data_IF_965322361257
#
_entry.id   IF_965322361257
#
_cell.length_a   1.000
_cell.length_b   1.000
_cell.length_c   1.000
_cell.angle_alpha   90.00
_cell.angle_beta   90.00
_cell.angle_gamma   90.00
#
_symmetry.space_group_name_H-M   'P 1'
#
loop_
_entity.id
_entity.type
_entity.pdbx_description
1 polymer ?
#
# COMPACT_ATOMS: atom_id res chain seq x y z
N UNK A 1 -74.33 -7.41 28.43
CA UNK A 1 -73.72 -7.86 27.57
C UNK A 1 -73.11 -9.20 27.43
N UNK A 2 -72.66 -9.85 26.38
CA UNK A 2 -71.76 -11.16 26.46
C UNK A 2 -70.80 -10.84 26.44
N UNK A 3 -69.64 -11.68 27.17
CA UNK A 3 -68.46 -11.80 26.89
C UNK A 3 -67.79 -11.84 25.27
N UNK A 4 -68.91 -12.53 23.96
CA UNK A 4 -68.83 -12.76 22.77
C UNK A 4 -68.30 -11.17 22.03
N UNK A 5 -69.63 -10.27 22.56
CA UNK A 5 -69.98 -9.18 21.60
C UNK A 5 -69.11 -7.82 22.51
N UNK A 6 -68.77 -7.56 23.47
CA UNK A 6 -67.05 -7.09 23.97
C UNK A 6 -65.54 -7.51 23.25
N UNK A 7 -65.64 -8.70 22.76
CA UNK A 7 -64.68 -9.15 22.16
C UNK A 7 -64.99 -8.79 20.76
N UNK A 8 -66.02 -8.95 19.93
CA UNK A 8 -66.50 -8.28 18.49
C UNK A 8 -66.32 -6.84 18.29
N UNK A 9 -66.10 -5.89 19.51
CA UNK A 9 -66.54 -4.43 19.26
C UNK A 9 -65.06 -4.45 19.80
N UNK A 10 -64.11 -5.09 20.57
CA UNK A 10 -62.42 -4.69 20.29
C UNK A 10 -61.82 -5.12 19.13
N UNK A 11 -62.26 -5.33 18.43
CA UNK A 11 -62.26 -5.89 17.00
C UNK A 11 -62.64 -5.27 16.02
N UNK A 12 -63.65 -4.52 15.92
CA UNK A 12 -64.20 -3.98 15.14
C UNK A 12 -63.37 -2.11 15.28
N UNK A 13 -62.85 -1.70 16.61
CA UNK A 13 -62.53 -0.18 16.69
C UNK A 13 -60.51 -1.10 16.66
N UNK A 14 -60.33 -1.83 16.34
CA UNK A 14 -58.86 -2.02 16.46
C UNK A 14 -57.92 -1.36 14.91
N UNK A 15 -58.22 -0.13 14.69
CA UNK A 15 -57.91 0.64 13.52
C UNK A 15 -57.87 2.19 14.25
N UNK A 16 -58.19 2.64 15.31
CA UNK A 16 -57.99 3.97 16.25
C UNK A 16 -56.95 3.83 16.75
N UNK A 17 -56.59 5.40 16.91
CA UNK A 17 -55.52 5.87 17.58
C UNK A 17 -55.30 4.82 19.42
N UNK A 18 -54.51 4.34 19.67
CA UNK A 18 -54.35 3.46 20.61
C UNK A 18 -54.94 2.18 20.80
N UNK A 19 -55.38 1.59 19.80
CA UNK A 19 -56.33 0.53 20.17
C UNK A 19 -55.19 -0.81 19.25
N UNK A 20 -55.84 -1.98 19.31
CA UNK A 20 -55.01 -3.47 18.54
C UNK A 20 -54.63 -3.12 17.15
N UNK A 21 -53.48 -3.27 17.08
CA UNK A 21 -52.88 -3.24 15.48
C UNK A 21 -53.38 -4.22 15.48
N UNK A 22 -54.22 -3.91 13.44
CA UNK A 22 -54.71 -4.83 12.85
C UNK A 22 -53.90 -5.50 11.96
N UNK A 23 -53.38 -7.18 12.16
CA UNK A 23 -52.47 -7.76 10.92
C UNK A 23 -53.10 -7.62 9.36
N UNK A 24 -52.14 -7.28 8.61
CA UNK A 24 -52.82 -7.51 7.17
C UNK A 24 -53.27 -9.46 7.00
N UNK A 25 -53.74 -9.87 5.79
CA UNK A 25 -53.91 -11.17 5.48
C UNK A 25 -53.00 -11.64 5.19
N UNK A 26 -51.55 -11.53 5.26
CA UNK A 26 -50.23 -12.18 5.32
C UNK A 26 -49.42 -12.26 6.90
N UNK A 27 -50.26 -11.75 8.11
CA UNK A 27 -49.72 -11.79 9.19
C UNK A 27 -48.84 -10.37 9.70
N UNK A 28 -49.01 -9.94 8.80
CA UNK A 28 -48.10 -8.23 8.77
C UNK A 28 -48.98 -6.88 9.39
N UNK A 29 -48.34 -6.39 10.52
CA UNK A 29 -48.65 -4.93 10.45
C UNK A 29 -48.76 -3.96 9.60
N UNK A 30 -49.73 -3.43 8.92
CA UNK A 30 -50.18 -2.56 7.95
C UNK A 30 -49.08 -1.16 8.04
N UNK A 31 -48.61 -0.76 6.79
CA UNK A 31 -48.03 0.48 7.01
C UNK A 31 -48.35 1.59 7.64
N UNK A 32 -50.06 2.01 7.98
CA UNK A 32 -50.47 2.57 8.48
C UNK A 32 -50.60 2.62 9.78
N UNK A 33 -49.69 1.80 10.82
CA UNK A 33 -50.12 1.22 12.14
C UNK A 33 -48.55 1.60 13.04
N UNK A 34 -47.26 2.25 11.71
CA UNK A 34 -46.21 2.39 12.35
C UNK A 34 -45.91 3.68 12.14
N UNK A 35 -45.54 4.63 13.59
CA UNK A 35 -45.51 6.03 13.57
C UNK A 35 -44.05 6.10 12.83
N UNK A 36 -44.10 7.38 12.55
CA UNK A 36 -42.58 7.58 11.76
C UNK A 36 -41.79 7.83 12.07
N UNK A 37 -41.60 7.71 13.89
CA UNK A 37 -40.28 7.55 14.69
C UNK A 37 -41.00 6.27 15.26
N UNK A 38 -40.20 5.12 15.01
CA UNK A 38 -39.97 4.12 16.57
C UNK A 38 -39.72 4.71 17.17
N UNK A 39 -40.40 4.07 18.58
CA UNK A 39 -39.59 4.52 20.14
C UNK A 39 -38.45 3.50 19.61
N UNK A 40 -37.39 4.10 20.65
CA UNK A 40 -36.04 2.89 20.44
C UNK A 40 -36.48 1.80 21.11
N UNK A 41 -36.92 0.54 20.25
CA UNK A 41 -36.77 -0.76 20.42
C UNK A 41 -35.80 -1.56 20.58
N UNK A 42 -35.35 -2.41 21.61
CA UNK A 42 -34.16 -3.20 21.40
C UNK A 42 -34.41 -3.97 20.32
N UNK A 43 -33.56 -3.72 18.95
CA UNK A 43 -33.65 -4.30 17.78
C UNK A 43 -33.36 -5.74 17.76
N UNK A 44 -33.12 -6.17 18.65
CA UNK A 44 -32.11 -7.95 19.09
C UNK A 44 -33.43 -8.82 18.75
N UNK A 45 -34.42 -8.14 17.75
CA UNK A 45 -35.49 -9.24 17.37
C UNK A 45 -35.56 -8.24 15.76
N UNK A 46 -35.33 -7.31 15.40
CA UNK A 46 -35.69 -7.20 13.81
C UNK A 46 -34.21 -7.90 13.24
N UNK A 47 -35.34 -8.85 11.82
CA UNK A 47 -34.44 -9.70 10.99
C UNK A 47 -35.18 -9.19 9.76
N UNK A 48 -33.60 -8.92 9.09
CA UNK A 48 -33.91 -8.64 7.56
C UNK A 48 -33.71 -6.59 7.76
N UNK A 49 -32.89 -5.99 8.68
CA UNK A 49 -32.41 -5.28 8.82
C UNK A 49 -31.10 -5.32 7.91
N UNK A 50 -30.60 -4.90 6.62
CA UNK A 50 -28.95 -5.05 6.15
C UNK A 50 -28.58 -4.48 6.72
N UNK A 51 -28.02 -4.86 7.65
CA UNK A 51 -26.53 -4.41 8.42
C UNK A 51 -25.13 -3.76 6.80
N UNK A 52 -25.46 -2.50 6.50
CA UNK A 52 -24.29 -2.33 5.43
C UNK A 52 -22.74 -2.33 6.42
N UNK A 53 -22.16 -3.37 6.25
CA UNK A 53 -21.03 -3.32 6.87
C UNK A 53 -19.76 -2.64 5.45
N UNK A 54 -19.14 -1.60 6.47
CA UNK A 54 -17.68 -1.42 5.55
C UNK A 54 -17.22 -2.26 4.96
N UNK A 55 -16.67 -2.07 3.61
CA UNK A 55 -15.63 -3.34 2.50
C UNK A 55 -13.90 -2.30 2.12
N UNK A 56 -13.53 -2.96 2.09
CA UNK A 56 -12.39 -3.07 1.67
C UNK A 56 -12.09 -3.36 0.37
N UNK A 57 -11.81 -2.51 -0.76
CA UNK A 57 -11.49 -2.84 -2.36
C UNK A 57 -9.78 -2.74 -2.70
N UNK A 58 -9.26 -1.89 -2.07
CA UNK A 58 -7.91 -1.76 -2.64
C UNK A 58 -7.01 -0.78 -1.84
N UNK A 59 -5.92 -0.69 -1.96
CA UNK A 59 -4.87 0.58 -0.91
C UNK A 59 -4.20 1.20 -2.03
N UNK A 60 -4.22 2.37 -2.06
CA UNK A 60 -2.66 3.34 -2.35
C UNK A 60 -2.10 3.99 -1.93
N UNK A 61 -0.77 4.08 -1.83
CA UNK A 61 0.26 2.85 -2.04
C UNK A 61 0.24 1.64 -1.33
N UNK A 62 0.51 0.52 -1.38
CA UNK A 62 0.49 -0.66 -1.08
C UNK A 62 1.63 -1.13 -0.38
N UNK A 63 2.79 -0.20 -0.53
CA UNK A 63 4.02 -0.45 -0.03
C UNK A 63 4.58 1.44 0.45
N UNK A 64 4.93 1.08 2.23
CA UNK A 64 5.37 2.46 2.65
C UNK A 64 6.29 1.91 3.28
N UNK A 65 7.07 3.10 3.49
CA UNK A 65 8.20 3.37 4.39
C UNK A 65 7.94 3.04 6.12
N UNK A 66 8.69 3.34 7.01
CA UNK A 66 8.69 3.30 8.43
C UNK A 66 8.12 4.60 8.73
N UNK A 67 7.94 5.78 7.78
CA UNK A 67 8.17 7.09 8.24
C UNK A 67 6.05 7.49 8.05
N UNK A 68 5.89 8.42 8.46
CA UNK A 68 4.30 9.15 8.09
C UNK A 68 4.06 9.20 6.65
N UNK A 69 3.28 7.80 6.33
CA UNK A 69 2.59 8.18 4.61
C UNK A 69 1.54 8.16 4.75
N UNK A 70 0.95 8.74 3.76
CA UNK A 70 -0.77 8.83 3.37
C UNK A 70 -1.15 7.54 2.44
N UNK A 71 -2.09 7.07 3.06
CA UNK A 71 -2.62 6.15 1.68
C UNK A 71 -3.78 6.24 1.74
N UNK A 72 -4.51 5.98 0.31
CA UNK A 72 -5.55 6.21 0.41
C UNK A 72 -6.45 4.35 0.40
N UNK A 73 -7.43 4.20 1.22
CA UNK A 73 -8.18 3.11 1.22
C UNK A 73 -9.53 3.48 0.40
N UNK A 74 -9.99 2.35 -0.35
CA UNK A 74 -11.06 2.47 -1.66
C UNK A 74 -11.80 1.18 -1.13
N UNK A 75 -13.24 1.46 -1.29
CA UNK A 75 -14.10 0.16 -0.63
C UNK A 75 -15.89 0.96 -0.97
N UNK A 76 -16.06 0.73 0.30
CA UNK A 76 -17.73 0.47 -0.23
C UNK A 76 -18.29 0.80 1.34
N UNK A 77 -19.45 1.78 1.72
CA UNK A 77 -20.22 2.22 2.43
C UNK A 77 -19.39 2.45 3.99
N UNK A 78 -18.18 3.14 4.00
CA UNK A 78 -18.03 4.19 5.06
C UNK A 78 -18.79 5.15 5.21
N UNK A 79 -18.77 5.23 6.36
CA UNK A 79 -19.63 6.58 7.44
C UNK A 79 -18.21 7.30 7.97
N UNK A 80 -18.68 8.56 8.44
CA UNK A 80 -18.09 9.81 8.99
C UNK A 80 -17.81 9.85 9.95
N UNK A 81 -16.70 9.42 10.36
CA UNK A 81 -15.35 9.44 10.40
C UNK A 81 -15.34 8.01 10.86
N UNK A 82 -14.49 6.92 10.36
CA UNK A 82 -14.68 5.46 10.35
C UNK A 82 -13.00 5.58 11.60
N UNK A 83 -13.26 4.78 12.17
CA UNK A 83 -11.56 4.12 12.59
C UNK A 83 -10.87 3.06 12.03
N UNK A 84 -10.01 3.26 11.51
CA UNK A 84 -8.74 2.70 11.07
C UNK A 84 -7.96 2.38 12.01
N UNK A 85 -7.45 0.66 12.13
CA UNK A 85 -6.43 0.24 13.06
C UNK A 85 -5.89 -0.48 11.71
N UNK A 86 -4.56 -0.94 12.25
CA UNK A 86 -3.55 -1.71 11.01
C UNK A 86 -2.79 -2.84 12.19
N UNK A 87 -3.13 -3.90 11.74
CA UNK A 87 -2.43 -5.20 12.53
C UNK A 87 -1.50 -5.74 12.17
N UNK A 88 -0.30 -6.25 12.63
CA UNK A 88 0.58 -6.89 12.52
C UNK A 88 -0.01 -8.30 12.70
N UNK A 89 0.20 -9.04 11.78
CA UNK A 89 -0.39 -10.18 11.98
C UNK A 89 0.80 -11.29 12.53
N UNK A 90 2.43 -10.85 12.55
CA UNK A 90 2.99 -11.44 12.77
C UNK A 90 3.23 -10.95 14.49
N UNK A 91 3.24 -10.44 14.92
CA UNK A 91 3.61 -9.86 16.42
C UNK A 91 1.80 -10.08 16.75
N UNK A 92 0.63 -9.75 16.33
CA UNK A 92 -0.42 -9.65 17.11
C UNK A 92 -0.52 -8.23 17.23
N UNK A 93 0.32 -7.18 16.97
CA UNK A 93 0.05 -5.92 17.41
C UNK A 93 -1.05 -5.46 16.55
N UNK A 94 -1.61 -3.95 17.39
CA UNK A 94 -2.53 -3.13 16.82
C UNK A 94 -2.06 -2.10 16.39
N UNK A 95 -1.54 -1.35 15.31
CA UNK A 95 -1.75 0.33 15.16
C UNK A 95 -2.91 1.04 14.87
N UNK A 96 -3.10 2.07 15.46
CA UNK A 96 -4.12 2.62 15.40
C UNK A 96 -3.40 3.75 13.98
N UNK A 97 -4.82 4.13 12.97
CA UNK A 97 -3.77 5.63 12.18
C UNK A 97 -3.59 6.75 12.73
N UNK A 98 -3.14 7.60 12.40
CA UNK A 98 -2.40 8.91 13.04
C UNK A 98 -3.91 9.47 12.69
N UNK A 99 -4.18 9.99 11.64
CA UNK A 99 -5.43 10.54 11.24
C UNK A 99 -6.07 9.60 10.36
N UNK A 100 -7.13 10.06 9.84
CA UNK A 100 -8.55 9.50 8.86
C UNK A 100 -9.34 10.36 8.38
N UNK A 101 -9.06 10.61 7.33
CA UNK A 101 -10.09 11.87 6.47
C UNK A 101 -10.78 10.19 5.93
N UNK A 102 -12.42 11.32 6.09
CA UNK A 102 -13.64 11.02 5.45
C UNK A 102 -13.69 11.22 3.98
N UNK A 103 -13.50 10.76 2.80
CA UNK A 103 -13.61 11.92 1.38
C UNK A 103 -15.35 11.48 0.99
N UNK A 104 -15.58 10.27 1.41
CA UNK A 104 -16.59 9.55 0.77
C UNK A 104 -17.08 8.39 1.17
N UNK A 105 -18.50 7.78 0.94
CA UNK A 105 -18.79 6.23 1.41
C UNK A 105 -17.88 5.22 0.59
N UNK A 106 -16.94 5.74 -0.57
CA UNK A 106 -16.73 4.46 -0.75
C UNK A 106 -14.43 5.34 -0.74
N UNK A 107 -14.60 6.21 -0.47
CA UNK A 107 -12.85 6.70 -0.32
C UNK A 107 -12.21 7.24 1.25
N UNK A 108 -11.12 6.87 1.48
CA UNK A 108 -11.07 7.08 2.90
C UNK A 108 -9.37 8.09 2.46
N UNK A 109 -8.55 8.62 3.40
CA UNK A 109 -7.99 9.30 3.18
C UNK A 109 -6.96 8.84 4.61
N UNK A 110 -6.11 7.66 5.06
CA UNK A 110 -5.32 7.75 5.95
C UNK A 110 -4.02 7.62 6.41
N UNK A 111 -3.63 8.71 7.44
CA UNK A 111 -1.70 8.77 7.81
C UNK A 111 -1.64 7.56 8.80
N UNK A 112 -0.64 6.89 8.31
CA UNK A 112 -0.03 5.99 9.23
C UNK A 112 1.36 6.12 9.53
N UNK A 113 1.84 5.80 10.81
CA UNK A 113 3.48 5.54 11.29
C UNK A 113 3.45 3.85 11.36
N UNK A 114 4.12 3.15 10.92
CA UNK A 114 4.00 1.83 11.60
C UNK A 114 5.46 1.72 11.59
N UNK A 115 6.03 1.79 12.53
CA UNK A 115 7.43 1.39 12.97
C UNK A 115 7.90 0.31 13.32
N UNK A 116 7.55 -1.06 12.09
CA UNK A 116 8.22 -2.45 12.02
C UNK A 116 7.44 -2.85 10.80
N UNK A 117 8.56 -3.29 9.84
CA UNK A 117 8.73 -4.20 8.40
C UNK A 117 7.86 -4.99 8.75
N UNK A 118 7.30 -5.40 7.37
CA UNK A 118 6.23 -6.44 7.30
C UNK A 118 4.98 -6.23 6.96
N UNK A 119 4.45 -6.96 6.61
CA UNK A 119 2.63 -7.36 6.36
C UNK A 119 1.60 -7.26 7.24
N UNK A 120 1.04 -6.03 6.59
CA UNK A 120 -0.35 -5.91 7.50
C UNK A 120 -1.59 -6.24 6.75
N UNK A 121 -2.68 -6.32 7.97
CA UNK A 121 -3.86 -6.44 7.74
C UNK A 121 -4.85 -5.11 8.21
N UNK A 122 -5.58 -3.98 7.37
CA UNK A 122 -6.66 -3.12 7.64
C UNK A 122 -8.12 -3.57 8.67
N UNK A 123 -8.21 -3.01 9.21
CA UNK A 123 -9.62 -2.82 10.08
C UNK A 123 -10.07 -1.18 10.07
N UNK A 124 -11.77 -1.71 8.95
CA UNK A 124 -12.09 -0.35 9.12
C UNK A 124 -13.37 -0.20 10.41
N UNK A 125 -13.88 0.41 11.22
CA UNK A 125 -15.25 0.56 12.27
C UNK A 125 -15.95 1.64 11.31
N UNK A 126 -16.68 2.02 11.53
CA UNK A 126 -18.01 2.41 11.32
C UNK A 126 -18.61 3.14 12.86
N UNK A 127 -18.66 4.51 12.84
CA UNK A 127 -19.69 5.18 13.94
C UNK A 127 -20.80 4.20 14.17
N UNK A 128 -21.46 3.25 13.75
CA UNK A 128 -21.94 2.63 14.06
C UNK A 128 -21.76 0.96 14.51
N UNK A 129 -20.17 1.10 14.87
CA UNK A 129 -19.81 -0.41 15.11
C UNK A 129 -19.71 -1.21 14.37
N UNK A 130 -19.91 -0.95 13.09
CA UNK A 130 -20.04 -2.27 12.09
C UNK A 130 -18.76 -2.19 11.43
N UNK A 131 -18.08 -3.32 11.39
CA UNK A 131 -16.41 -3.20 11.04
C UNK A 131 -16.06 -4.30 10.19
N UNK A 132 -15.09 -3.75 9.17
CA UNK A 132 -14.37 -5.17 7.91
C UNK A 132 -12.75 -5.11 8.64
N UNK A 133 -12.04 -6.20 8.88
CA UNK A 133 -10.75 -6.40 8.40
C UNK A 133 -11.01 -7.03 7.19
N UNK A 134 -9.26 -6.71 6.74
CA UNK A 134 -9.18 -6.83 5.66
C UNK A 134 -8.78 -8.84 5.41
N UNK A 135 -9.28 -9.29 4.63
CA UNK A 135 -9.44 -11.17 4.50
C UNK A 135 -7.57 -11.50 4.39
N UNK A 136 -6.71 -10.86 3.84
CA UNK A 136 -5.66 -10.73 3.12
C UNK A 136 -4.41 -9.78 3.34
N UNK A 137 -3.22 -9.61 4.03
CA UNK A 137 -1.99 -8.96 4.22
C UNK A 137 -2.15 -8.07 2.98
N UNK A 138 -3.00 -6.61 2.97
CA UNK A 138 -2.92 -5.52 2.22
C UNK A 138 -1.96 -4.50 2.01
N UNK A 139 -1.19 -4.10 3.30
CA UNK A 139 -0.16 -3.35 3.17
C UNK A 139 1.03 -3.75 3.62
N UNK A 140 2.29 -3.41 3.05
CA UNK A 140 3.10 -3.70 3.26
C UNK A 140 4.34 -2.33 3.54
N UNK A 141 5.13 -2.65 5.04
CA UNK A 141 6.20 -1.69 5.47
C UNK A 141 7.63 -2.12 5.19
N UNK A 142 8.32 -1.61 4.38
CA UNK A 142 9.69 -1.89 4.11
C UNK A 142 10.34 -0.58 3.91
N UNK A 143 11.60 -0.18 4.33
CA UNK A 143 12.80 0.56 3.94
C UNK A 143 13.23 0.97 2.34
N UNK A 144 12.84 2.11 1.94
CA UNK A 144 13.41 1.98 0.32
C UNK A 144 15.14 1.69 0.20
N UNK A 145 15.61 0.96 -0.50
CA UNK A 145 17.33 0.71 -0.63
C UNK A 145 17.99 2.06 -0.50
N UNK A 146 18.87 1.87 -0.01
CA UNK A 146 20.08 2.97 0.90
C UNK A 146 21.31 2.87 -0.06
N UNK A 147 22.50 3.63 -0.12
CA UNK A 147 23.26 3.58 -0.89
C UNK A 147 24.54 3.90 0.36
N UNK A 148 25.10 2.48 0.21
CA UNK A 148 26.50 2.47 0.67
C UNK A 148 27.40 3.13 -0.06
N UNK A 149 27.50 2.70 -1.49
CA UNK A 149 28.63 3.57 -2.34
C UNK A 149 28.26 5.46 -2.42
N UNK A 150 29.23 5.78 -2.43
CA UNK A 150 29.28 7.77 -2.54
C UNK A 150 28.84 7.71 -3.92
N UNK A 151 27.97 8.25 -4.89
CA UNK A 151 27.50 9.25 -5.84
C UNK A 151 29.16 9.61 -6.52
N UNK A 152 29.37 9.38 -7.84
CA UNK A 152 30.34 10.11 -8.75
C UNK A 152 31.30 9.10 -9.05
N UNK A 153 32.60 9.35 -9.18
CA UNK A 153 33.76 8.93 -9.63
C UNK A 153 33.97 7.21 -8.97
N UNK A 154 34.00 6.47 -9.80
CA UNK A 154 33.99 4.33 -9.36
C UNK A 154 36.03 4.57 -9.39
N UNK A 155 35.83 5.48 -10.74
CA UNK A 155 37.78 5.54 -10.75
C UNK A 155 38.18 5.83 -12.42
N UNK A 156 39.38 5.68 -12.73
CA UNK A 156 39.78 5.54 -13.99
C UNK A 156 40.85 4.65 -14.28
N UNK A 157 40.60 3.76 -15.31
CA UNK A 157 41.04 2.06 -15.73
C UNK A 157 41.70 2.81 -17.05
N UNK A 158 42.47 1.55 -17.62
CA UNK A 158 42.91 1.74 -18.86
C UNK A 158 42.12 1.65 -19.61
N UNK A 159 42.23 2.07 -21.35
CA UNK A 159 40.98 1.85 -22.28
C UNK A 159 41.05 0.07 -22.53
N UNK A 160 42.47 -0.58 -22.55
CA UNK A 160 42.26 -1.97 -22.57
C UNK A 160 41.83 -2.57 -21.51
N UNK A 161 41.31 -2.36 -19.94
CA UNK A 161 41.00 -3.17 -19.17
C UNK A 161 40.10 -4.29 -19.18
N UNK A 162 40.44 -4.83 -18.93
CA UNK A 162 39.25 -6.18 -18.54
C UNK A 162 39.19 -7.00 -17.12
N UNK A 163 38.12 -7.19 -16.84
CA UNK A 163 38.08 -7.53 -15.64
C UNK A 163 36.88 -6.69 -14.68
N UNK A 164 36.69 -7.01 -13.33
CA UNK A 164 35.67 -5.65 -12.66
C UNK A 164 36.38 -4.43 -12.70
N UNK A 165 35.43 -3.21 -12.54
CA UNK A 165 36.03 -1.87 -12.66
C UNK A 165 35.79 -1.37 -11.34
N UNK A 166 34.03 -1.77 -10.85
CA UNK A 166 33.69 -1.81 -9.34
C UNK A 166 32.31 -1.92 -9.18
N UNK A 167 32.53 -2.35 -8.15
CA UNK A 167 30.99 -2.98 -7.08
C UNK A 167 30.63 -1.48 -6.43
N UNK A 168 29.13 -1.66 -6.92
CA UNK A 168 28.34 -0.52 -6.30
C UNK A 168 27.39 -1.10 -5.67
N UNK A 169 27.53 -0.73 -4.04
CA UNK A 169 26.39 -1.20 -2.83
C UNK A 169 25.07 -0.54 -2.81
N UNK A 170 24.24 -1.41 -2.68
CA UNK A 170 23.03 -0.17 -1.85
C UNK A 170 22.47 -1.24 -0.30
N UNK A 171 21.83 -1.32 0.62
CA UNK A 171 21.56 -1.86 1.18
C UNK A 171 19.90 -1.57 1.38
N UNK A 172 19.06 -3.21 1.87
CA UNK A 172 17.73 -2.63 2.45
C UNK A 172 17.65 -3.35 3.32
N UNK A 173 16.36 -3.80 4.16
CA UNK A 173 15.75 -4.61 4.83
C UNK A 173 15.45 -5.95 4.02
N UNK A 174 15.38 -5.78 2.60
CA UNK A 174 15.31 -7.29 1.23
C UNK A 174 16.20 -6.90 0.53
N UNK A 175 16.04 -8.41 -0.63
CA UNK A 175 17.32 -8.70 -1.31
C UNK A 175 17.12 -7.07 -2.34
N UNK A 176 18.09 -6.59 -2.78
CA UNK A 176 18.38 -5.98 -3.67
C UNK A 176 18.48 -6.85 -5.26
N UNK A 177 17.91 -5.73 -6.30
CA UNK A 177 18.56 -5.96 -7.10
C UNK A 177 19.48 -4.82 -8.01
N UNK A 178 19.90 -4.81 -8.52
CA UNK A 178 20.96 -3.91 -9.44
C UNK A 178 19.97 -3.84 -11.23
N UNK A 179 19.74 -2.37 -12.04
CA UNK A 179 19.78 -2.14 -13.00
C UNK A 179 20.33 -0.70 -13.78
N UNK A 180 20.23 -0.33 -14.55
CA UNK A 180 20.79 0.86 -15.09
C UNK A 180 19.78 1.36 -15.45
N UNK A 181 19.88 3.26 -15.20
CA UNK A 181 18.41 3.51 -15.89
C UNK A 181 18.89 3.87 -17.07
N UNK A 182 18.81 3.90 -18.33
CA UNK A 182 19.43 4.47 -19.40
C UNK A 182 19.97 3.32 -20.29
N UNK A 183 21.24 3.10 -21.07
CA UNK A 183 21.81 2.71 -21.60
C UNK A 183 23.12 2.79 -21.73
N UNK A 184 24.14 3.79 -20.75
CA UNK A 184 25.38 4.26 -20.97
C UNK A 184 26.39 3.71 -20.69
N UNK A 185 25.93 2.53 -19.98
CA UNK A 185 27.45 1.72 -19.76
C UNK A 185 27.45 0.57 -20.76
N UNK A 186 26.86 0.46 -21.88
CA UNK A 186 26.73 -0.07 -22.92
C UNK A 186 27.74 0.33 -24.16
N UNK A 187 27.95 1.75 -24.01
CA UNK A 187 29.16 2.60 -24.64
C UNK A 187 29.92 2.69 -24.30
N UNK A 188 30.36 1.92 -22.85
CA UNK A 188 31.80 2.22 -22.36
C UNK A 188 32.14 0.25 -22.66
N UNK A 189 31.85 -0.39 -23.14
CA UNK A 189 31.65 -1.91 -23.02
C UNK A 189 31.69 -2.74 -21.65
N UNK A 190 30.61 -1.87 -20.77
CA UNK A 190 30.37 -2.29 -19.35
C UNK A 190 29.41 -3.25 -19.38
N UNK A 191 29.46 -3.81 -18.31
CA UNK A 191 28.11 -4.85 -18.10
C UNK A 191 28.17 -5.18 -16.60
N UNK A 192 26.46 -4.58 -16.53
CA UNK A 192 26.34 -4.76 -14.67
C UNK A 192 25.86 -5.68 -14.13
N UNK A 193 26.14 -6.52 -13.46
CA UNK A 193 25.59 -8.02 -12.98
C UNK A 193 24.59 -7.32 -11.69
N UNK A 194 23.12 -7.82 -12.16
CA UNK A 194 22.22 -6.89 -11.41
C UNK A 194 22.22 -7.85 -9.75
N UNK A 195 22.63 -8.76 -9.62
CA UNK A 195 22.30 -9.70 -8.39
C UNK A 195 23.49 -9.07 -7.05
N UNK A 196 24.87 -8.40 -7.67
CA UNK A 196 26.34 -8.40 -7.26
C UNK A 196 26.37 -6.58 -6.94
N UNK A 197 26.25 -5.75 -8.12
CA UNK A 197 26.39 -4.35 -8.25
C UNK A 197 27.35 -4.54 -9.52
N UNK A 198 28.26 -5.58 -9.42
CA UNK A 198 29.58 -5.75 -10.44
C UNK A 198 29.33 -5.09 -11.55
N UNK A 199 30.50 -4.73 -11.61
CA UNK A 199 30.35 -3.61 -13.28
C UNK A 199 31.59 -4.06 -13.63
N UNK A 200 31.59 -4.99 -14.79
CA UNK A 200 32.02 -5.76 -15.31
C UNK A 200 32.81 -5.37 -17.03
N UNK A 201 34.09 -5.50 -17.24
CA UNK A 201 34.33 -5.30 -18.58
C UNK A 201 35.10 -6.64 -19.36
N UNK A 202 35.08 -6.25 -20.45
CA UNK A 202 36.22 -6.95 -21.17
C UNK A 202 36.93 -6.43 -22.22
N UNK A 203 36.95 -5.19 -22.26
CA UNK A 203 37.67 -3.84 -23.41
C UNK A 203 37.20 -2.65 -23.18
N UNK A 204 36.97 -1.76 -21.54
CA UNK A 204 36.89 -0.90 -21.26
C UNK A 204 37.21 0.17 -22.16
N UNK A 205 35.78 0.74 -22.56
CA UNK A 205 36.19 1.91 -23.34
C UNK A 205 36.21 1.91 -25.26
N UNK A 206 36.83 0.39 -25.37
CA UNK A 206 36.75 -0.04 -26.63
C UNK A 206 38.03 0.52 -26.92
N UNK A 207 38.51 0.91 -28.47
CA UNK A 207 39.56 1.12 -28.97
C UNK A 207 39.81 2.89 -29.37
N UNK A 208 39.15 3.32 -28.13
CA UNK A 208 39.37 4.71 -27.98
C UNK A 208 40.83 5.37 -27.66
N UNK A 209 40.93 6.30 -28.34
CA UNK A 209 42.13 6.88 -28.54
C UNK A 209 42.53 8.60 -27.56
N UNK A 210 41.03 8.67 -26.29
CA UNK A 210 41.13 9.69 -26.15
C UNK A 210 40.45 9.10 -24.82
N UNK A 211 41.00 9.67 -23.52
CA UNK A 211 40.70 9.95 -22.36
C UNK A 211 38.93 10.69 -21.83
N UNK A 212 38.09 9.09 -21.45
CA UNK A 212 36.51 9.56 -21.88
C UNK A 212 35.97 8.90 -20.38
N UNK A 213 35.21 9.99 -19.86
CA UNK A 213 34.43 9.83 -18.92
C UNK A 213 32.84 9.15 -19.38
N UNK A 214 32.40 8.37 -18.81
CA UNK A 214 31.01 8.06 -18.76
C UNK A 214 30.08 7.67 -17.53
N UNK A 215 29.51 8.67 -18.24
CA UNK A 215 28.34 8.73 -16.39
C UNK A 215 27.42 8.32 -16.98
N UNK A 216 26.43 7.55 -15.70
CA UNK A 216 25.51 6.63 -16.04
C UNK A 216 24.75 6.50 -14.25
N UNK A 217 23.66 6.26 -14.50
CA UNK A 217 22.79 6.00 -13.37
C UNK A 217 22.43 4.54 -12.88
N UNK A 218 22.39 3.96 -11.81
CA UNK A 218 22.15 2.60 -11.61
C UNK A 218 21.11 2.76 -10.57
N UNK A 219 20.09 1.98 -10.63
CA UNK A 219 18.51 1.87 -9.64
C UNK A 219 19.05 0.40 -8.81
N UNK A 220 19.16 1.09 -7.34
CA UNK A 220 18.91 -0.45 -6.51
C UNK A 220 16.93 -0.39 -6.53
N UNK A 221 17.11 -1.65 -6.51
CA UNK A 221 15.24 -2.19 -6.22
C UNK A 221 15.30 -3.20 -4.90
N UNK A 222 14.80 -3.31 -4.78
CA UNK A 222 14.38 -4.22 -3.27
C UNK A 222 13.31 -5.18 -3.69
N UNK A 223 12.69 -6.37 -2.60
CA UNK A 223 11.79 -7.18 -3.47
C UNK A 223 10.23 -6.76 -2.75
N UNK A 224 10.37 -5.80 -2.36
CA UNK A 224 9.10 -4.81 -1.73
C UNK A 224 8.62 -3.88 -3.46
N UNK A 225 9.67 -3.74 -4.32
CA UNK A 225 9.68 -3.32 -5.41
C UNK A 225 9.73 -1.49 -5.67
N UNK A 226 10.13 -1.05 -3.78
CA UNK A 226 10.98 0.00 -3.67
C UNK A 226 12.52 0.30 -4.52
N UNK A 227 12.95 1.88 -4.79
CA UNK A 227 13.97 1.99 -5.42
C UNK A 227 14.56 3.68 -4.75
N UNK A 228 15.91 3.11 -4.97
CA UNK A 228 16.98 4.45 -5.08
C UNK A 228 17.83 4.32 -6.10
N UNK A 229 17.75 5.79 -6.67
CA UNK A 229 18.84 5.93 -7.51
C UNK A 229 20.29 6.37 -7.70
N UNK A 230 21.02 6.44 -7.88
CA UNK A 230 22.69 6.83 -7.97
C UNK A 230 23.43 7.22 -9.08
N UNK A 231 23.67 8.50 -9.12
CA UNK A 231 24.63 8.50 -10.54
C UNK A 231 25.73 8.28 -10.16
N UNK A 232 26.67 7.50 -11.02
CA UNK A 232 28.23 7.26 -11.31
C UNK A 232 29.04 7.39 -12.42
N UNK A 233 30.07 7.65 -12.80
CA UNK A 233 31.40 8.03 -13.43
C UNK A 233 32.70 6.76 -13.10
N UNK A 234 32.94 6.59 -14.49
CA UNK A 234 34.02 5.93 -14.90
C UNK A 234 34.55 6.91 -16.02
N UNK A 235 36.15 6.37 -15.92
CA UNK A 235 36.80 6.99 -16.80
C UNK A 235 38.20 5.74 -17.37
N UNK A 236 38.20 6.25 -18.68
CA UNK A 236 38.47 5.38 -19.48
C UNK A 236 39.72 6.21 -19.93
N UNK A 237 41.39 6.12 -19.49
CA UNK A 237 42.40 6.31 -19.70
C UNK A 237 42.89 5.81 -21.05
N UNK A 238 43.60 7.16 -21.90
CA UNK A 238 44.38 6.97 -22.84
C UNK A 238 45.33 5.70 -22.60
N UNK A 239 45.36 4.80 -23.31
CA UNK A 239 46.39 3.47 -24.10
C UNK A 239 47.32 3.34 -22.88
N UNK A 240 46.95 2.54 -21.78
CA UNK A 240 48.50 2.28 -21.14
C UNK A 240 48.91 1.00 -22.05
N UNK A 241 48.85 0.64 -22.83
CA UNK A 241 49.46 -0.72 -23.80
C UNK A 241 50.46 0.16 -24.76
N UNK A 242 50.07 0.99 -24.37
CA UNK A 242 51.30 1.47 -25.37
C UNK A 242 52.97 2.25 -24.90
N UNK A 243 53.70 1.01 -23.82
CA UNK A 243 54.75 1.24 -23.74
C UNK A 243 55.85 2.28 -24.57
N UNK A 244 55.33 3.26 -25.28
CA UNK A 244 55.96 4.41 -26.07
C UNK A 244 57.59 4.51 -25.20
N UNK A 245 58.79 3.34 -25.63
CA UNK A 245 59.65 3.78 -25.45
C UNK A 245 59.91 4.90 -26.06
N UNK A 246 60.14 6.31 -25.87
CA UNK A 246 60.89 7.44 -25.92
C UNK A 246 62.51 6.94 -25.87
N UNK A 247 62.62 6.56 -27.35
CA UNK A 247 64.41 6.89 -27.42
C UNK A 247 64.71 8.27 -27.63
#
# INVERSE_FOLDING_TARGET
MSKARELADIFADANTANELAKLDGSAKLTDAVFPAVLPAVDGSNLTGVAETKPTISSISPSTIDNTQTSITITGANFESVPRVEVLNPSTGIWYTADTVTFNNSTSLTVQLTLPVDGQYKIRIENPNGLAVLSSTNILTVSDAPTWTTSAGDLGTFAGDFSGTLATVVATSDSAITYSEVGSNLATANVTLNTSTGALETTDFGGASTTATTYNFTIRATDAEGQTADRSFSLTSSFGATGGGQFN
#
